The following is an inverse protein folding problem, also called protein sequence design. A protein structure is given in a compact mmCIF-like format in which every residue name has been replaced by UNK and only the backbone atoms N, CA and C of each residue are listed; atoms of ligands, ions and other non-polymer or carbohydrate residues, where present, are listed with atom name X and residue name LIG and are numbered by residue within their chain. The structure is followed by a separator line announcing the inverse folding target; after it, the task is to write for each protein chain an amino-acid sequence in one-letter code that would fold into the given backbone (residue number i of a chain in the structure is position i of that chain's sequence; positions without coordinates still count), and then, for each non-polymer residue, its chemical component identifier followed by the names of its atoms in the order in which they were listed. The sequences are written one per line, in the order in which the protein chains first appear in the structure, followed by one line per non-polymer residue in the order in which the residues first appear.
data_IF_697454610465
#
_entry.id   IF_697454610465
#
_cell.length_a   1.000
_cell.length_b   1.000
_cell.length_c   1.000
_cell.angle_alpha   90.00
_cell.angle_beta   90.00
_cell.angle_gamma   90.00
#
_symmetry.space_group_name_H-M   'P 1'
#
loop_
_entity.id
_entity.type
_entity.pdbx_description
1 polymer ?
#
# COMPACT_ATOMS: atom_id res chain seq x y z
N UNK A 1 -22.95 34.19 36.44
CA UNK A 1 -23.18 34.44 34.90
C UNK A 1 -22.20 33.55 35.06
N UNK A 2 -21.83 32.48 34.81
CA UNK A 2 -20.90 31.19 34.49
C UNK A 2 -20.76 29.86 33.87
N UNK A 3 -22.23 29.58 33.79
CA UNK A 3 -22.61 28.22 33.15
C UNK A 3 -22.84 28.11 31.60
N UNK A 4 -22.76 29.30 30.80
CA UNK A 4 -22.93 28.94 29.09
C UNK A 4 -21.79 28.58 28.57
N UNK A 5 -20.57 28.96 29.23
CA UNK A 5 -19.20 28.85 28.80
C UNK A 5 -19.04 27.26 28.29
N UNK A 6 -19.53 26.64 29.21
CA UNK A 6 -18.85 24.96 29.41
C UNK A 6 -19.70 24.25 28.20
N UNK A 7 -20.84 24.85 28.00
CA UNK A 7 -22.35 24.24 26.82
C UNK A 7 -21.35 24.39 25.66
N UNK A 8 -20.94 25.61 25.25
CA UNK A 8 -19.86 25.81 23.79
C UNK A 8 -18.63 24.83 23.31
N UNK A 9 -18.13 24.95 24.39
CA UNK A 9 -17.24 23.83 24.51
C UNK A 9 -17.35 22.21 23.69
N UNK A 10 -18.38 21.85 24.62
CA UNK A 10 -19.41 20.20 24.32
C UNK A 10 -20.05 20.57 23.13
N UNK A 11 -20.13 21.53 22.65
CA UNK A 11 -21.01 21.38 21.20
C UNK A 11 -19.96 20.90 20.04
N UNK A 12 -18.76 22.21 20.28
CA UNK A 12 -17.66 21.72 19.06
C UNK A 12 -16.71 20.44 19.23
N UNK A 13 -16.73 20.09 20.20
CA UNK A 13 -16.26 18.53 20.10
C UNK A 13 -17.37 18.06 19.44
N UNK A 14 -18.54 17.59 19.91
CA UNK A 14 -19.17 16.77 19.16
C UNK A 14 -19.14 16.80 17.55
N UNK A 15 -19.21 18.01 16.87
CA UNK A 15 -19.35 18.07 15.41
C UNK A 15 -17.65 17.76 15.07
N UNK A 16 -16.66 18.12 15.81
CA UNK A 16 -15.05 17.84 15.49
C UNK A 16 -15.22 15.82 15.16
N UNK A 17 -16.12 15.17 16.28
CA UNK A 17 -16.06 13.91 16.12
C UNK A 17 -16.87 13.68 14.75
N UNK A 18 -17.87 13.77 14.60
CA UNK A 18 -18.88 13.59 12.96
C UNK A 18 -17.55 13.83 11.61
N UNK A 19 -17.05 14.82 11.95
CA UNK A 19 -16.01 14.72 10.82
C UNK A 19 -14.71 13.58 10.87
N UNK A 20 -15.18 12.44 11.52
CA UNK A 20 -13.51 11.72 11.62
C UNK A 20 -14.21 10.39 11.00
N UNK A 21 -14.50 10.83 9.61
CA UNK A 21 -14.95 9.58 8.93
C UNK A 21 -13.63 8.72 8.36
N UNK A 22 -13.84 7.62 8.77
CA UNK A 22 -12.72 6.86 8.36
C UNK A 22 -12.81 5.75 7.00
N UNK A 23 -12.39 6.50 5.97
CA UNK A 23 -12.52 5.68 5.19
C UNK A 23 -12.07 4.17 5.36
N UNK A 24 -12.88 3.20 4.92
CA UNK A 24 -12.88 1.92 4.56
C UNK A 24 -12.72 0.89 3.24
N UNK A 25 -11.71 0.03 3.25
CA UNK A 25 -11.48 -0.80 1.86
C UNK A 25 -11.81 -2.12 2.13
N UNK A 26 -13.06 -2.61 1.40
CA UNK A 26 -13.24 -3.90 1.55
C UNK A 26 -12.57 -4.88 0.60
N UNK A 27 -12.10 -5.58 1.47
CA UNK A 27 -10.81 -6.69 0.83
C UNK A 27 -11.34 -7.79 0.29
N UNK A 28 -10.75 -7.91 -1.05
CA UNK A 28 -11.52 -9.35 -2.00
C UNK A 28 -11.25 -10.61 -0.80
N UNK A 29 -11.97 -11.12 -1.14
CA UNK A 29 -11.93 -12.62 -0.04
C UNK A 29 -10.98 -13.29 -0.79
N UNK A 30 -10.19 -14.42 -0.36
CA UNK A 30 -9.49 -15.56 -0.93
C UNK A 30 -9.78 -15.84 -2.29
N UNK A 31 -10.93 -16.19 -2.43
CA UNK A 31 -11.38 -16.91 -3.82
C UNK A 31 -11.84 -15.88 -4.38
N UNK A 32 -11.66 -14.49 -4.30
CA UNK A 32 -11.70 -13.69 -5.26
C UNK A 32 -10.74 -13.49 -5.70
N UNK A 33 -9.49 -13.52 -4.62
CA UNK A 33 -8.50 -13.06 -5.09
C UNK A 33 -7.62 -14.43 -6.30
N UNK A 34 -7.76 -15.64 -5.76
CA UNK A 34 -7.84 -16.63 -6.62
C UNK A 34 -8.36 -16.57 -8.10
N UNK A 35 -9.39 -16.66 -7.86
CA UNK A 35 -10.11 -16.50 -9.15
C UNK A 35 -9.89 -15.02 -10.10
N UNK A 36 -9.55 -14.25 -9.68
CA UNK A 36 -9.03 -13.12 -10.33
C UNK A 36 -7.72 -12.53 -11.00
N UNK A 37 -6.88 -13.74 -9.82
CA UNK A 37 -5.26 -13.25 -10.58
C UNK A 37 -5.25 -13.99 -12.30
N UNK A 38 -4.33 -13.55 -12.28
CA UNK A 38 -3.58 -14.13 -13.88
C UNK A 38 -2.37 -15.38 -13.73
N UNK A 39 -1.60 -14.89 -13.11
CA UNK A 39 -0.79 -15.67 -12.83
C UNK A 39 -0.93 -15.92 -10.81
N UNK A 40 -0.15 -16.99 -10.23
CA UNK A 40 -0.23 -17.17 -9.41
C UNK A 40 1.24 -18.39 -9.18
N UNK A 41 2.27 -17.81 -8.44
CA UNK A 41 3.76 -18.42 -8.16
C UNK A 41 3.77 -18.47 -6.63
N UNK A 42 5.36 -19.30 -6.65
CA UNK A 42 6.19 -19.31 -5.39
C UNK A 42 7.13 -18.95 -6.19
N UNK A 43 8.15 -18.18 -5.32
CA UNK A 43 9.67 -17.59 -5.62
C UNK A 43 10.08 -17.17 -4.50
N UNK A 44 11.29 -16.84 -4.95
CA UNK A 44 12.60 -15.99 -4.08
C UNK A 44 12.71 -14.81 -4.77
N UNK A 45 12.69 -14.07 -3.89
CA UNK A 45 13.02 -12.56 -3.97
C UNK A 45 14.39 -12.08 -4.39
N UNK A 46 15.05 -11.60 -5.90
CA UNK A 46 16.00 -11.52 -5.90
C UNK A 46 16.93 -9.97 -6.08
N UNK A 47 15.82 -9.48 -5.97
CA UNK A 47 16.47 -8.13 -6.24
C UNK A 47 14.95 -6.74 -5.89
N UNK A 48 15.61 -6.16 -5.28
CA UNK A 48 14.42 -5.09 -4.79
C UNK A 48 15.13 -3.64 -4.87
N UNK A 49 14.53 -2.90 -5.59
CA UNK A 49 15.10 -1.62 -5.75
C UNK A 49 14.26 -0.77 -5.91
N UNK A 50 14.48 0.89 -5.66
CA UNK A 50 13.78 1.92 -5.67
C UNK A 50 14.18 2.96 -6.67
N UNK A 51 12.76 3.91 -7.14
CA UNK A 51 13.67 4.71 -8.13
C UNK A 51 12.43 5.64 -8.01
N UNK A 52 12.96 7.30 -8.12
CA UNK A 52 11.79 7.92 -8.49
C UNK A 52 11.32 8.42 -9.77
N UNK A 53 10.11 7.96 -9.67
CA UNK A 53 8.95 7.83 -10.75
C UNK A 53 8.19 9.49 -11.07
N UNK A 54 7.79 9.60 -12.49
CA UNK A 54 6.92 10.73 -12.61
C UNK A 54 7.61 12.11 -12.52
N UNK A 55 6.67 13.57 -12.49
CA UNK A 55 7.30 14.66 -12.64
C UNK A 55 6.63 15.55 -11.62
N UNK A 56 6.79 17.02 -11.01
CA UNK A 56 6.12 17.71 -10.47
C UNK A 56 5.43 17.40 -9.34
N UNK A 57 4.22 18.03 -9.54
CA UNK A 57 3.04 16.96 -8.27
C UNK A 57 2.94 15.40 -8.32
N UNK A 58 3.32 14.83 -9.00
CA UNK A 58 3.08 13.39 -9.53
C UNK A 58 4.53 12.30 -9.22
N UNK A 59 5.71 13.43 -8.61
CA UNK A 59 6.42 12.61 -8.43
C UNK A 59 6.75 11.74 -7.10
N UNK A 60 6.95 10.30 -7.17
CA UNK A 60 6.82 9.61 -6.23
C UNK A 60 7.61 8.52 -6.31
N UNK A 61 7.87 7.66 -4.90
CA UNK A 61 8.99 6.60 -5.52
C UNK A 61 8.05 5.12 -5.50
N UNK A 62 8.69 4.67 -6.67
CA UNK A 62 8.53 3.41 -7.10
C UNK A 62 9.44 2.42 -6.51
N UNK A 63 9.16 1.22 -6.24
CA UNK A 63 9.91 -0.21 -6.14
C UNK A 63 9.42 -1.30 -6.84
N UNK A 64 10.51 -1.81 -7.53
CA UNK A 64 10.92 -3.06 -8.39
C UNK A 64 11.30 -4.12 -7.60
N UNK A 65 10.34 -5.00 -7.73
CA UNK A 65 10.80 -6.37 -6.49
C UNK A 65 11.23 -7.35 -7.60
N UNK A 66 12.16 -7.93 -8.22
CA UNK A 66 12.44 -9.60 -8.97
C UNK A 66 12.48 -10.48 -8.16
N UNK A 67 11.36 -11.58 -8.56
CA UNK A 67 11.29 -12.92 -8.27
C UNK A 67 11.93 -13.70 -8.83
N UNK A 68 12.51 -14.79 -8.66
CA UNK A 68 12.80 -15.98 -9.48
C UNK A 68 11.52 -16.72 -9.59
N UNK A 69 10.95 -17.06 -9.96
CA UNK A 69 10.42 -18.60 -10.37
C UNK A 69 10.68 -19.31 -9.80
N UNK A 70 10.20 -20.25 -8.67
CA UNK A 70 10.61 -21.28 -8.01
C UNK A 70 9.49 -22.58 -8.91
N UNK A 71 7.93 -22.13 -8.37
CA UNK A 71 7.30 -23.06 -9.01
C UNK A 71 5.86 -21.96 -9.35
N UNK A 72 5.60 -22.29 -10.40
CA UNK A 72 3.69 -21.78 -10.85
C UNK A 72 3.16 -22.49 -10.81
N UNK A 73 2.19 -21.33 -10.15
CA UNK A 73 0.75 -22.69 -9.21
C UNK A 73 -0.72 -22.10 -10.30
N UNK A 74 -0.81 -21.21 -10.84
CA UNK A 74 -1.76 -20.20 -11.93
C UNK A 74 -1.22 -19.86 -13.13
N UNK A 75 -1.15 -20.10 -14.36
CA UNK A 75 -1.10 -19.30 -15.66
C UNK A 75 0.47 -19.24 -15.67
N UNK A 76 1.39 -18.82 -16.55
CA UNK A 76 2.53 -18.98 -17.39
C UNK A 76 3.44 -17.36 -17.07
N UNK A 77 3.78 -17.74 -15.36
CA UNK A 77 4.51 -16.39 -14.89
C UNK A 77 6.18 -16.33 -15.82
N UNK A 78 6.62 -17.21 -16.01
CA UNK A 78 7.98 -17.21 -16.73
C UNK A 78 9.15 -17.63 -15.56
N UNK A 79 10.28 -17.41 -16.31
CA UNK A 79 11.03 -18.00 -14.95
C UNK A 79 11.46 -16.91 -13.95
N UNK A 80 10.84 -15.27 -14.27
CA UNK A 80 11.12 -14.35 -13.23
C UNK A 80 9.97 -13.33 -13.45
N UNK A 81 9.47 -12.77 -12.36
CA UNK A 81 8.55 -11.80 -12.42
C UNK A 81 8.87 -10.51 -11.71
N UNK A 82 9.09 -9.78 -12.11
CA UNK A 82 8.88 -8.05 -11.32
C UNK A 82 7.84 -7.21 -11.14
N UNK A 83 7.33 -7.37 -9.49
CA UNK A 83 6.57 -6.68 -9.02
C UNK A 83 6.98 -5.18 -9.30
N UNK A 84 6.14 -4.23 -9.55
CA UNK A 84 5.99 -2.61 -9.83
C UNK A 84 4.93 -2.14 -8.59
N UNK A 85 5.31 -1.52 -7.47
CA UNK A 85 5.05 -1.47 -6.25
C UNK A 85 4.92 0.19 -5.64
N UNK A 86 3.96 0.94 -5.29
CA UNK A 86 4.15 1.91 -4.57
C UNK A 86 5.38 2.23 -3.39
N UNK A 87 6.38 3.16 -3.01
CA UNK A 87 6.67 2.84 -1.74
C UNK A 87 8.37 2.79 -2.21
N UNK A 88 8.97 2.55 -1.03
CA UNK A 88 10.40 2.48 -1.15
C UNK A 88 11.49 3.21 -0.66
N UNK A 89 12.76 3.05 -0.73
CA UNK A 89 13.81 4.51 -0.09
C UNK A 89 14.50 4.72 -1.33
N UNK A 90 15.03 5.83 -1.73
CA UNK A 90 15.67 6.38 -2.98
C UNK A 90 16.65 7.66 -2.01
N UNK A 91 18.14 6.98 -1.56
CA UNK A 91 18.93 7.90 -1.02
C UNK A 91 18.74 8.02 0.61
N UNK A 92 18.41 9.18 1.18
CA UNK A 92 17.97 9.62 2.15
C UNK A 92 16.23 9.70 2.44
N UNK A 93 15.83 9.67 1.21
CA UNK A 93 14.03 9.45 1.07
C UNK A 93 13.54 8.60 1.03
N UNK A 94 12.79 8.37 2.19
CA UNK A 94 11.21 6.82 2.29
C UNK A 94 10.42 7.23 1.64
N UNK A 95 9.45 6.96 1.02
CA UNK A 95 7.94 6.41 0.70
C UNK A 95 7.40 5.59 1.65
N UNK A 96 6.60 5.36 2.25
CA UNK A 96 5.72 4.09 2.88
C UNK A 96 4.26 4.23 2.87
N UNK A 97 3.85 2.93 2.20
CA UNK A 97 2.57 2.78 2.05
C UNK A 97 2.20 2.11 3.80
N UNK A 98 1.02 2.58 3.77
CA UNK A 98 0.37 1.47 4.70
C UNK A 98 0.04 0.07 4.30
N UNK A 99 0.32 -0.75 5.35
CA UNK A 99 -0.01 -2.27 4.78
C UNK A 99 0.61 -2.95 3.83
N UNK A 100 1.22 -2.25 3.30
CA UNK A 100 2.33 -2.88 1.97
C UNK A 100 3.27 -3.94 2.16
N UNK A 101 3.71 -4.82 1.61
CA UNK A 101 4.23 -5.65 2.13
C UNK A 101 5.81 -5.27 2.19
N UNK A 102 6.40 -5.29 2.88
CA UNK A 102 8.28 -5.09 3.07
C UNK A 102 9.04 -6.59 2.57
N UNK A 103 9.78 -6.84 1.71
CA UNK A 103 10.44 -7.13 0.70
C UNK A 103 12.45 -7.06 0.79
N UNK A 104 13.07 -7.95 1.19
CA UNK A 104 14.35 -8.20 1.58
C UNK A 104 14.63 -9.05 0.68
N UNK A 105 16.06 -9.19 0.08
CA UNK A 105 16.63 -10.36 -0.55
C UNK A 105 17.19 -11.22 0.33
#
# INVERSE_FOLDING_TARGET
MKKFSRLSVSGSLLVIACAALATTVIPPSFDDLVGRAEIIFQGTVTDVRSEWTGEGAQRHIMSYVTVKVEEAIKGNPGASVTLRMLGGTVGAETMEVADAPKFKV
#
